data_IF_816352840006
#
_entry.id   IF_816352840006
#
_cell.length_a   1.000
_cell.length_b   1.000
_cell.length_c   1.000
_cell.angle_alpha   90.00
_cell.angle_beta   90.00
_cell.angle_gamma   90.00
#
_symmetry.space_group_name_H-M   'P 1'
#
loop_
_entity.id
_entity.type
_entity.pdbx_description
1 polymer ?
#
# COMPACT_ATOMS: atom_id res chain seq x y z
N UNK A 1 35.89 25.43 18.95
CA UNK A 1 35.36 23.78 18.95
C UNK A 1 36.54 23.35 17.53
N UNK A 2 36.97 22.35 18.46
CA UNK A 2 38.18 21.49 17.11
C UNK A 2 37.22 20.85 15.88
N UNK A 3 37.52 20.76 14.81
CA UNK A 3 36.86 20.16 13.76
C UNK A 3 36.05 19.05 14.19
N UNK A 4 37.17 17.88 14.64
CA UNK A 4 36.52 16.69 15.33
C UNK A 4 35.32 16.95 15.87
N UNK A 5 35.29 17.91 17.43
CA UNK A 5 34.17 18.03 17.42
C UNK A 5 33.04 18.07 17.40
N UNK A 6 32.92 19.30 16.13
CA UNK A 6 31.60 19.56 15.99
C UNK A 6 31.65 18.46 14.87
N UNK A 7 31.78 18.04 14.09
CA UNK A 7 31.72 16.63 13.22
C UNK A 7 31.32 15.37 13.73
N UNK A 8 31.29 15.21 15.11
CA UNK A 8 30.64 14.49 16.25
C UNK A 8 29.53 14.59 16.75
N UNK A 9 29.74 15.88 16.96
CA UNK A 9 27.83 16.61 17.31
C UNK A 9 26.82 16.32 16.12
N UNK A 10 27.83 16.52 14.58
CA UNK A 10 27.06 16.48 13.63
C UNK A 10 26.22 14.86 13.81
N UNK A 11 27.15 14.12 13.55
CA UNK A 11 26.95 12.65 13.67
C UNK A 11 25.52 12.02 14.84
N UNK A 12 25.83 12.71 15.78
CA UNK A 12 24.89 12.75 17.18
C UNK A 12 23.47 13.02 16.83
N UNK A 13 23.31 14.26 15.57
CA UNK A 13 22.42 15.26 15.57
C UNK A 13 21.77 14.40 14.57
N UNK A 14 22.65 13.45 13.59
CA UNK A 14 22.03 12.84 12.21
C UNK A 14 21.59 11.68 12.98
N UNK A 15 21.52 10.97 14.08
CA UNK A 15 21.31 9.45 14.47
C UNK A 15 19.79 9.68 15.36
N UNK A 16 18.76 9.02 14.72
CA UNK A 16 17.64 8.85 15.27
C UNK A 16 17.01 9.18 16.64
N UNK A 17 16.02 9.96 16.64
CA UNK A 17 15.92 10.77 17.91
C UNK A 17 14.44 9.67 18.18
N UNK A 18 13.65 9.81 19.73
CA UNK A 18 12.60 9.44 19.96
C UNK A 18 11.69 10.68 19.31
N UNK A 19 10.54 9.77 18.55
CA UNK A 19 9.57 10.67 17.97
C UNK A 19 8.74 11.46 19.17
N UNK A 20 8.17 12.18 18.72
CA UNK A 20 6.77 12.66 19.32
C UNK A 20 6.02 11.14 19.14
N UNK A 21 5.01 11.13 20.17
CA UNK A 21 3.79 9.71 20.00
C UNK A 21 4.09 8.10 19.94
N UNK A 22 5.26 7.98 20.52
CA UNK A 22 5.47 6.80 21.07
C UNK A 22 4.13 5.78 21.53
N UNK A 23 4.17 6.64 22.62
CA UNK A 23 2.76 5.73 23.26
C UNK A 23 1.50 5.99 22.21
N UNK A 24 1.34 6.88 21.44
CA UNK A 24 0.42 6.36 20.28
C UNK A 24 0.32 5.49 18.89
N UNK A 25 1.57 4.79 19.21
CA UNK A 25 1.94 4.04 18.40
C UNK A 25 3.03 4.19 17.28
N UNK A 26 3.82 5.41 17.26
CA UNK A 26 5.37 5.86 16.12
C UNK A 26 6.25 5.01 17.03
N UNK A 27 6.61 3.64 16.21
CA UNK A 27 8.17 2.73 16.49
C UNK A 27 9.16 3.30 15.83
N UNK A 28 9.38 3.91 14.74
CA UNK A 28 10.61 4.66 14.11
C UNK A 28 10.92 5.68 14.46
N UNK A 29 12.27 5.74 14.60
CA UNK A 29 12.99 6.52 15.18
C UNK A 29 14.45 7.14 13.92
N UNK A 30 14.10 7.70 13.04
CA UNK A 30 14.38 8.14 11.69
C UNK A 30 15.77 9.66 12.38
N UNK A 31 17.23 8.50 11.88
CA UNK A 31 18.04 9.64 11.13
C UNK A 31 18.35 10.54 10.37
N UNK A 32 18.68 11.21 10.51
CA UNK A 32 19.39 12.00 9.13
C UNK A 32 20.25 11.52 7.81
N UNK A 33 19.93 10.55 7.11
CA UNK A 33 20.98 9.84 6.10
C UNK A 33 21.82 10.46 5.32
N UNK A 34 21.26 12.04 4.91
CA UNK A 34 22.33 12.61 4.21
C UNK A 34 23.44 13.34 4.72
N UNK A 35 22.94 13.62 6.33
CA UNK A 35 23.54 14.65 6.95
C UNK A 35 25.14 13.80 7.54
N UNK A 36 24.41 12.30 7.91
CA UNK A 36 25.37 11.69 8.55
C UNK A 36 26.67 10.93 7.26
N UNK A 37 26.32 10.88 6.16
CA UNK A 37 26.94 10.54 5.14
C UNK A 37 27.90 11.79 4.56
N UNK A 38 27.95 12.83 5.06
CA UNK A 38 28.31 13.87 4.56
C UNK A 38 29.38 13.98 5.37
N UNK A 39 29.14 13.90 6.93
CA UNK A 39 30.59 14.09 7.42
C UNK A 39 31.89 13.04 7.60
N UNK A 40 32.93 13.86 7.07
CA UNK A 40 34.24 13.44 6.55
C UNK A 40 35.41 14.43 7.94
N UNK A 41 36.30 13.86 8.47
CA UNK A 41 37.36 14.43 9.55
C UNK A 41 38.43 13.89 8.83
N UNK A 42 39.58 14.46 8.80
CA UNK A 42 40.20 14.77 8.18
C UNK A 42 41.23 14.76 9.51
N UNK A 43 42.80 13.25 9.07
CA UNK A 43 43.83 13.40 10.07
C UNK A 43 44.45 14.60 10.18
N UNK A 44 44.62 14.98 11.26
CA UNK A 44 45.51 16.40 11.28
C UNK A 44 47.13 16.51 11.20
N UNK A 45 47.39 14.72 11.24
CA UNK A 45 49.16 14.79 11.13
C UNK A 45 49.38 14.33 9.79
N UNK A 46 48.98 13.80 8.60
CA UNK A 46 49.25 13.30 7.11
C UNK A 46 48.54 14.55 6.34
N UNK A 47 49.36 15.61 5.64
CA UNK A 47 48.68 16.06 4.37
C UNK A 47 49.33 15.65 3.28
N UNK A 48 48.50 14.31 2.07
CA UNK A 48 49.31 13.58 1.27
C UNK A 48 48.90 14.51 0.41
N UNK A 49 50.02 14.73 -0.94
CA UNK A 49 50.00 15.92 -2.17
C UNK A 49 49.52 14.56 -3.25
N UNK A 50 48.23 14.71 -4.04
CA UNK A 50 48.00 13.96 -4.77
C UNK A 50 49.16 14.06 -6.31
N UNK A 51 49.09 13.39 -7.23
CA UNK A 51 49.90 13.42 -8.37
C UNK A 51 49.68 14.75 -9.13
N UNK A 52 49.16 15.37 -9.05
CA UNK A 52 48.51 16.71 -9.31
C UNK A 52 48.79 17.66 -8.67
N UNK A 53 49.63 17.22 -6.95
CA UNK A 53 50.23 17.98 -6.26
C UNK A 53 48.73 19.36 -5.41
N UNK A 54 47.43 18.60 -5.50
CA UNK A 54 47.30 19.51 -4.35
C UNK A 54 47.08 18.59 -3.17
N UNK A 55 46.45 19.03 -2.01
CA UNK A 55 46.79 18.74 -0.86
C UNK A 55 45.49 17.75 -0.53
N UNK A 56 45.63 16.50 -0.75
CA UNK A 56 44.02 16.01 -0.32
C UNK A 56 44.55 15.19 0.98
N UNK A 57 43.40 16.16 2.29
CA UNK A 57 43.78 15.28 3.73
C UNK A 57 43.41 14.04 3.62
N UNK A 58 44.52 13.05 4.47
CA UNK A 58 43.94 11.93 4.58
C UNK A 58 42.61 11.63 5.42
N UNK A 59 41.37 11.07 5.23
CA UNK A 59 40.19 11.11 6.15
C UNK A 59 41.26 9.65 7.20
N UNK A 60 40.61 10.69 8.10
CA UNK A 60 40.46 10.06 9.86
C UNK A 60 39.31 9.18 9.55
N UNK A 61 38.24 9.17 9.81
CA UNK A 61 36.99 8.66 9.55
C UNK A 61 35.69 9.54 8.69
N UNK A 62 35.09 8.91 8.09
CA UNK A 62 33.52 9.20 7.58
C UNK A 62 32.32 8.77 8.32
N UNK A 63 31.10 9.66 8.05
CA UNK A 63 29.98 8.77 8.76
C UNK A 63 29.46 7.59 7.86
N UNK A 64 29.16 6.70 8.58
CA UNK A 64 28.01 5.31 8.40
C UNK A 64 26.80 5.34 9.21
N UNK A 65 26.12 5.23 8.36
CA UNK A 65 24.57 5.07 8.49
C UNK A 65 24.02 3.82 8.69
N UNK A 66 23.45 3.57 10.19
CA UNK A 66 23.06 2.01 10.44
C UNK A 66 21.87 1.73 10.70
N UNK A 67 20.58 0.98 9.66
CA UNK A 67 19.78 0.78 10.28
C UNK A 67 19.67 -0.52 11.25
N UNK A 68 19.12 -0.34 12.82
CA UNK A 68 18.41 -1.28 13.74
C UNK A 68 17.22 -1.27 14.06
N UNK A 69 17.11 -2.72 14.24
CA UNK A 69 15.46 -2.91 14.94
C UNK A 69 15.87 -3.70 15.73
N UNK A 70 14.88 -2.97 16.81
CA UNK A 70 14.25 -4.00 18.24
C UNK A 70 13.66 -4.16 18.30
N UNK A 71 12.78 -5.63 18.28
CA UNK A 71 11.74 -6.40 18.90
C UNK A 71 11.22 -6.76 20.53
N UNK A 72 10.89 -6.31 20.88
CA UNK A 72 10.20 -6.75 22.18
C UNK A 72 10.89 -8.36 22.70
N UNK A 73 10.84 -8.75 23.67
CA UNK A 73 10.68 -10.28 24.02
C UNK A 73 9.66 -11.03 24.18
N UNK A 74 8.99 -11.58 23.59
CA UNK A 74 7.98 -11.77 23.97
C UNK A 74 7.27 -13.74 23.97
N UNK A 75 6.41 -14.49 24.40
CA UNK A 75 6.27 -15.49 24.66
C UNK A 75 5.42 -16.01 23.03
N UNK A 76 5.81 -17.19 23.08
CA UNK A 76 5.41 -18.02 21.56
C UNK A 76 3.94 -17.06 21.48
N UNK A 77 3.25 -16.94 20.10
CA UNK A 77 2.08 -16.47 19.92
C UNK A 77 0.98 -17.69 20.07
N UNK A 78 -0.18 -17.38 20.72
CA UNK A 78 -1.01 -18.30 20.97
C UNK A 78 -1.65 -18.55 19.11
N UNK A 79 -2.40 -19.61 18.96
CA UNK A 79 -2.76 -20.24 17.86
C UNK A 79 -4.11 -20.05 17.59
N UNK A 80 -4.81 -19.02 18.80
CA UNK A 80 -6.51 -18.73 18.50
C UNK A 80 -6.01 -17.10 19.82
N UNK A 81 -6.35 -15.71 19.09
CA UNK A 81 -6.16 -14.84 19.71
C UNK A 81 -7.08 -13.89 19.08
N UNK A 82 -7.90 -12.74 19.96
CA UNK A 82 -8.47 -11.70 19.40
C UNK A 82 -7.91 -10.46 20.07
N UNK A 83 -8.19 -9.06 19.47
CA UNK A 83 -7.38 -8.17 19.50
C UNK A 83 -7.08 -7.78 21.18
N UNK A 84 -8.24 -8.28 21.83
CA UNK A 84 -8.63 -7.83 23.32
C UNK A 84 -8.05 -9.40 24.20
N UNK A 85 -7.92 -10.27 23.59
CA UNK A 85 -7.03 -11.72 24.40
C UNK A 85 -5.85 -11.23 24.93
N UNK A 86 -6.13 -11.55 26.55
CA UNK A 86 -4.92 -11.97 27.68
C UNK A 86 -3.94 -12.85 27.02
N UNK A 87 -2.65 -12.46 26.86
CA UNK A 87 -1.69 -13.84 27.09
C UNK A 87 -1.74 -14.35 28.18
N UNK A 88 -2.13 -15.17 28.74
CA UNK A 88 -1.69 -15.82 29.90
C UNK A 88 -0.58 -16.34 30.67
N UNK A 89 0.37 -15.83 29.47
CA UNK A 89 2.35 -15.95 29.97
C UNK A 89 2.57 -14.88 30.65
N UNK A 90 2.00 -13.69 30.86
CA UNK A 90 2.15 -11.89 31.26
C UNK A 90 1.85 -11.74 32.10
N UNK A 91 0.20 -12.52 32.74
CA UNK A 91 -0.67 -12.25 33.45
C UNK A 91 0.29 -12.82 35.09
N UNK A 92 0.78 -11.86 35.80
CA UNK A 92 0.97 -12.19 36.89
C UNK A 92 -0.12 -12.19 38.70
N UNK A 93 -0.56 -12.82 38.77
CA UNK A 93 -1.74 -12.89 39.60
C UNK A 93 -2.26 -12.27 40.75
N UNK A 94 -0.95 -10.80 41.06
CA UNK A 94 -1.35 -10.14 42.05
C UNK A 94 -1.13 -8.60 41.39
N UNK A 95 -1.78 -7.65 41.59
CA UNK A 95 -2.12 -6.64 41.86
C UNK A 95 -2.53 -5.83 40.58
N UNK A 96 -3.55 -4.65 40.03
CA UNK A 96 -4.13 -4.03 39.00
C UNK A 96 -2.84 -3.24 38.97
N UNK A 97 -1.58 -3.48 38.35
CA UNK A 97 -0.32 -3.04 37.99
C UNK A 97 -0.69 -2.62 36.56
N UNK A 98 0.66 -1.84 36.20
CA UNK A 98 1.11 -1.07 34.51
C UNK A 98 1.07 -2.88 33.84
N UNK A 99 1.81 -3.78 34.34
CA UNK A 99 1.84 -4.88 33.55
C UNK A 99 0.43 -5.87 33.21
N UNK A 100 -0.96 -5.24 33.72
CA UNK A 100 -2.10 -5.59 33.15
C UNK A 100 -2.41 -5.12 31.73
N UNK A 101 -2.02 -3.79 31.80
CA UNK A 101 -2.46 -2.80 30.50
C UNK A 101 -1.26 -3.62 29.37
N UNK A 102 0.06 -3.63 30.06
CA UNK A 102 0.82 -4.30 29.08
C UNK A 102 0.76 -5.97 28.63
N UNK A 103 0.10 -6.43 29.41
CA UNK A 103 -0.26 -7.82 29.09
C UNK A 103 -1.54 -7.60 28.03
N UNK A 104 -2.26 -6.78 28.15
CA UNK A 104 -3.12 -6.04 27.09
C UNK A 104 -2.61 -5.96 25.55
N UNK A 105 -1.85 -5.50 25.63
CA UNK A 105 -0.83 -4.53 24.77
C UNK A 105 -0.16 -5.91 23.88
N UNK A 106 -0.09 -7.26 24.44
CA UNK A 106 1.16 -7.95 24.22
C UNK A 106 1.26 -8.89 23.07
N UNK A 107 -0.04 -8.73 22.91
CA UNK A 107 -0.47 -9.32 21.22
C UNK A 107 -0.02 -8.11 20.27
N UNK A 108 0.11 -7.15 20.65
CA UNK A 108 0.31 -5.33 19.91
C UNK A 108 1.60 -5.53 19.27
N UNK A 109 2.38 -5.86 20.86
CA UNK A 109 4.08 -6.54 20.78
C UNK A 109 4.69 -7.29 19.82
N UNK A 110 3.79 -8.38 19.26
CA UNK A 110 4.24 -9.20 18.50
C UNK A 110 4.85 -8.52 16.94
N UNK A 111 3.76 -7.47 16.32
CA UNK A 111 3.69 -6.57 14.91
C UNK A 111 4.35 -5.58 15.50
N UNK A 112 4.77 -5.37 16.56
CA UNK A 112 5.61 -3.83 16.47
C UNK A 112 7.14 -4.13 16.24
N UNK A 113 7.83 -3.32 15.27
CA UNK A 113 9.10 -3.39 15.54
C UNK A 113 9.65 -2.11 15.27
N UNK A 114 10.58 -1.51 16.80
CA UNK A 114 11.37 -0.48 16.85
C UNK A 114 12.33 -0.39 15.78
N UNK A 115 12.04 0.74 14.96
CA UNK A 115 13.39 0.86 13.95
C UNK A 115 14.18 2.32 14.38
N UNK A 116 15.12 2.39 14.87
CA UNK A 116 15.93 3.28 15.31
C UNK A 116 17.36 3.02 14.73
N UNK A 117 17.66 4.30 13.65
CA UNK A 117 18.71 4.53 12.57
C UNK A 117 19.88 5.52 13.43
N UNK A 118 20.99 4.54 13.06
CA UNK A 118 22.79 5.30 13.75
C UNK A 118 23.49 5.88 13.18
N UNK A 119 23.57 6.96 13.67
CA UNK A 119 25.08 7.42 12.74
C UNK A 119 26.34 7.15 13.09
N UNK A 120 27.45 6.87 12.74
CA UNK A 120 28.35 6.25 13.73
C UNK A 120 30.05 5.94 12.64
N UNK A 121 30.89 6.29 13.09
CA UNK A 121 32.25 6.56 12.35
C UNK A 121 32.62 5.41 11.61
N UNK A 122 33.05 5.03 10.42
CA UNK A 122 33.54 4.12 9.24
C UNK A 122 34.35 3.06 9.93
N UNK A 123 34.80 3.44 11.06
CA UNK A 123 35.63 2.89 11.64
C UNK A 123 34.91 1.01 12.85
N UNK A 124 33.64 1.47 12.75
CA UNK A 124 32.72 1.10 13.79
C UNK A 124 32.74 -0.38 12.14
N UNK A 125 32.48 -1.46 12.64
CA UNK A 125 32.14 -2.75 11.52
C UNK A 125 30.12 -3.13 12.17
N UNK A 126 29.50 -3.48 11.47
CA UNK A 126 27.99 -4.05 11.47
C UNK A 126 28.08 -4.48 12.54
N UNK A 127 29.53 -5.60 12.83
CA UNK A 127 29.16 -6.51 14.51
C UNK A 127 29.58 -5.62 15.60
N UNK A 128 30.36 -4.51 15.79
CA UNK A 128 30.37 -3.77 16.63
C UNK A 128 28.81 -2.92 16.91
N UNK A 129 28.25 -2.29 16.00
CA UNK A 129 26.59 -1.30 16.22
C UNK A 129 26.13 -2.93 16.69
N UNK A 130 25.93 -4.28 16.12
CA UNK A 130 25.14 -5.44 16.63
C UNK A 130 25.58 -5.62 17.84
N UNK A 131 26.77 -5.68 18.26
CA UNK A 131 26.93 -5.94 20.23
C UNK A 131 26.60 -4.62 20.89
N UNK A 132 26.62 -3.36 20.18
CA UNK A 132 25.97 -2.25 21.12
C UNK A 132 24.75 -2.51 20.84
N UNK A 133 24.00 -2.73 20.11
CA UNK A 133 22.28 -2.50 20.46
C UNK A 133 22.09 -3.62 21.04
N UNK A 134 22.43 -5.13 21.19
CA UNK A 134 22.44 -5.99 21.76
C UNK A 134 22.63 -5.88 23.33
N UNK A 135 23.48 -5.38 23.85
CA UNK A 135 23.69 -4.83 25.28
C UNK A 135 22.70 -3.74 25.51
N UNK A 136 22.30 -2.39 24.48
CA UNK A 136 20.59 -1.72 24.83
C UNK A 136 19.85 -2.38 24.84
N UNK A 137 19.38 -3.27 24.02
CA UNK A 137 18.61 -4.17 23.86
C UNK A 137 17.85 -5.13 25.11
N UNK A 138 18.90 -5.76 25.67
CA UNK A 138 19.29 -6.81 27.20
C UNK A 138 18.82 -5.93 28.61
N UNK A 139 19.06 -4.26 28.14
CA UNK A 139 18.03 -4.05 29.04
C UNK A 139 17.24 -3.29 29.33
N UNK A 140 16.57 -3.81 28.22
CA UNK A 140 14.86 -3.42 28.10
C UNK A 140 14.10 -5.12 27.53
N UNK A 141 14.67 -5.84 27.70
CA UNK A 141 14.52 -7.02 27.52
C UNK A 141 14.09 -7.27 26.11
N UNK A 142 14.98 -6.71 25.14
CA UNK A 142 14.55 -6.38 23.38
C UNK A 142 15.34 -7.28 22.66
N UNK A 143 15.54 -8.22 21.28
CA UNK A 143 16.03 -8.31 20.67
C UNK A 143 16.18 -7.62 19.37
N UNK A 144 17.56 -7.17 19.30
CA UNK A 144 18.30 -6.23 18.53
C UNK A 144 18.72 -6.96 17.04
N UNK A 145 18.60 -6.33 16.44
CA UNK A 145 19.17 -6.83 14.40
C UNK A 145 19.62 -5.70 13.87
N UNK A 146 20.83 -5.68 13.50
CA UNK A 146 21.63 -4.06 12.65
C UNK A 146 21.19 -4.85 11.00
N UNK A 147 20.16 -4.02 10.59
CA UNK A 147 19.90 -4.88 8.97
C UNK A 147 20.78 -4.27 8.19
N UNK A 148 21.26 -3.13 7.87
CA UNK A 148 22.25 -2.65 7.00
C UNK A 148 23.32 -1.54 7.63
N UNK A 149 24.28 -1.30 7.02
CA UNK A 149 25.01 0.00 7.73
C UNK A 149 25.65 0.51 6.30
N UNK A 150 25.92 1.31 5.49
CA UNK A 150 26.28 1.88 4.38
C UNK A 150 26.78 3.46 4.68
N UNK A 151 27.75 3.35 3.53
CA UNK A 151 28.81 4.15 3.46
C UNK A 151 28.25 5.54 2.51
N UNK A 152 29.29 6.93 2.08
CA UNK A 152 28.94 7.73 1.14
C UNK A 152 29.66 6.97 -0.14
N UNK A 153 29.93 6.07 -0.35
CA UNK A 153 30.98 5.52 -1.36
C UNK A 153 30.16 4.57 -2.36
N UNK A 154 28.98 3.94 -0.97
CA UNK A 154 28.21 2.83 -2.09
C UNK A 154 26.87 3.25 -2.69
N UNK A 155 26.74 4.73 -2.96
CA UNK A 155 25.68 5.61 -3.53
C UNK A 155 26.43 5.25 -5.11
N UNK A 156 27.28 4.59 -5.68
CA UNK A 156 27.43 4.64 -7.03
C UNK A 156 26.84 3.99 -7.72
N UNK A 157 26.27 3.17 -7.54
CA UNK A 157 25.40 2.48 -7.96
C UNK A 157 23.82 2.93 -8.55
N UNK A 158 23.70 2.91 -10.15
CA UNK A 158 22.34 3.34 -9.91
C UNK A 158 21.52 2.40 -9.42
N UNK A 159 20.49 3.82 -9.00
CA UNK A 159 19.83 3.37 -8.33
C UNK A 159 18.56 2.20 -9.34
N UNK A 160 17.98 1.11 -8.88
CA UNK A 160 16.77 0.82 -9.94
C UNK A 160 15.79 1.47 -10.36
N UNK A 161 15.30 2.79 -9.39
CA UNK A 161 14.76 4.22 -9.66
C UNK A 161 15.23 4.69 -10.70
N UNK A 162 16.32 5.31 -11.12
CA UNK A 162 17.25 5.78 -12.04
C UNK A 162 16.69 4.78 -13.30
N UNK A 163 16.93 3.50 -13.18
CA UNK A 163 16.80 3.00 -14.37
C UNK A 163 15.66 2.82 -14.90
N UNK A 164 14.79 2.99 -14.02
CA UNK A 164 13.29 2.70 -14.19
C UNK A 164 12.98 3.80 -15.00
N UNK A 165 13.53 5.20 -14.50
CA UNK A 165 12.99 6.45 -14.99
C UNK A 165 13.49 6.62 -16.39
N UNK A 166 14.90 6.24 -16.81
CA UNK A 166 15.34 6.28 -17.82
C UNK A 166 14.48 5.28 -19.37
N UNK A 167 14.21 3.64 -18.53
CA UNK A 167 13.20 3.05 -19.43
C UNK A 167 11.96 3.74 -19.85
N UNK A 168 11.24 4.51 -18.85
CA UNK A 168 9.85 5.01 -18.97
C UNK A 168 9.94 6.38 -20.07
N UNK A 169 11.06 6.81 -19.83
CA UNK A 169 11.62 8.35 -20.44
C UNK A 169 12.08 7.67 -21.88
N UNK A 170 12.21 7.16 -22.18
CA UNK A 170 12.66 6.19 -23.56
C UNK A 170 11.35 5.60 -24.15
N UNK A 171 10.84 5.00 -23.49
CA UNK A 171 9.32 4.79 -24.09
C UNK A 171 8.40 5.11 -24.63
N UNK A 172 8.95 6.93 -23.68
CA UNK A 172 7.62 8.16 -23.75
C UNK A 172 8.26 8.65 -25.48
N UNK A 173 9.39 8.28 -24.87
CA UNK A 173 10.29 9.02 -26.51
C UNK A 173 9.85 8.24 -27.99
N UNK A 174 10.00 6.96 -27.63
CA UNK A 174 9.42 5.88 -28.95
C UNK A 174 7.87 6.01 -29.09
N UNK A 175 7.30 6.08 -28.56
CA UNK A 175 5.71 6.13 -28.81
C UNK A 175 5.63 7.82 -29.47
N UNK A 176 5.90 9.22 -28.42
CA UNK A 176 6.24 10.25 -29.77
C UNK A 176 6.81 9.85 -30.85
N UNK A 177 7.62 9.47 -31.44
CA UNK A 177 8.47 9.11 -32.44
C UNK A 177 7.50 8.27 -33.76
N UNK A 178 6.86 7.41 -33.15
CA UNK A 178 6.14 6.48 -33.44
C UNK A 178 4.75 7.12 -33.83
N UNK A 179 4.11 8.13 -33.05
CA UNK A 179 3.01 9.01 -33.52
C UNK A 179 3.41 9.98 -34.66
N UNK A 180 4.68 10.23 -34.61
CA UNK A 180 4.80 11.75 -34.74
C UNK A 180 4.82 10.50 -36.70
N UNK A 181 5.48 9.87 -36.69
CA UNK A 181 5.96 9.54 -38.02
C UNK A 181 4.30 8.50 -38.61
N UNK A 182 3.66 7.95 -37.88
CA UNK A 182 2.22 7.50 -38.05
C UNK A 182 1.36 8.88 -38.49
N UNK A 183 1.81 10.04 -38.51
CA UNK A 183 0.75 11.23 -38.59
C UNK A 183 1.75 11.55 -39.61
N UNK A 184 2.63 11.59 -39.90
CA UNK A 184 3.89 12.15 -41.44
C UNK A 184 3.19 11.35 -42.61
N UNK A 185 3.11 10.10 -42.20
CA UNK A 185 2.84 8.94 -43.07
C UNK A 185 1.53 8.55 -43.79
N UNK A 186 0.37 9.04 -42.60
CA UNK A 186 -0.65 9.14 -43.30
C UNK A 186 -1.71 10.68 -43.84
N UNK A 187 -0.41 11.57 -43.99
CA UNK A 187 -0.58 12.33 -45.18
C UNK A 187 -0.02 12.20 -46.43
N UNK A 188 1.10 11.45 -46.63
CA UNK A 188 1.44 10.61 -47.66
C UNK A 188 0.94 9.67 -49.05
N UNK A 189 0.39 8.15 -47.84
CA UNK A 189 -0.29 7.45 -48.81
C UNK A 189 -0.96 6.40 -47.75
N UNK A 190 -2.82 6.52 -48.06
CA UNK A 190 -3.69 6.00 -47.69
C UNK A 190 -3.64 4.43 -47.39
N UNK A 191 -2.61 3.74 -47.68
CA UNK A 191 -2.38 2.20 -47.76
C UNK A 191 -1.79 1.32 -46.58
N UNK A 192 -0.86 2.26 -45.93
CA UNK A 192 -0.14 1.37 -44.74
C UNK A 192 -1.01 1.44 -43.26
N UNK A 193 -2.15 0.96 -43.51
CA UNK A 193 -3.21 0.96 -41.83
C UNK A 193 -2.21 -0.06 -41.39
N UNK A 194 -1.32 -0.25 -40.99
CA UNK A 194 -0.98 -1.75 -40.38
C UNK A 194 -1.27 -1.23 -38.92
N UNK A 195 -2.50 -2.25 -38.34
CA UNK A 195 -3.40 -2.25 -37.21
C UNK A 195 -1.95 -2.62 -36.08
N UNK A 196 -0.32 -3.05 -35.91
CA UNK A 196 -0.26 -3.34 -34.92
C UNK A 196 1.01 -2.23 -34.17
N UNK A 197 1.09 -1.35 -35.21
CA UNK A 197 1.50 -0.01 -34.27
C UNK A 197 0.86 0.95 -34.39
N UNK A 198 -0.84 1.12 -34.64
CA UNK A 198 -1.36 2.04 -34.14
C UNK A 198 -1.78 1.64 -32.57
N UNK A 199 -1.27 1.26 -31.65
CA UNK A 199 -1.80 0.86 -30.19
C UNK A 199 -0.56 1.59 -29.49
N UNK A 200 0.59 1.93 -30.14
CA UNK A 200 1.99 2.59 -29.91
C UNK A 200 1.74 4.10 -29.90
N UNK A 201 1.24 4.25 -31.10
CA UNK A 201 0.54 5.93 -31.42
C UNK A 201 -0.01 6.36 -30.07
N UNK A 202 0.10 7.73 -29.49
CA UNK A 202 0.07 8.42 -28.15
C UNK A 202 -1.26 9.20 -28.69
N UNK A 203 -1.19 9.60 -30.25
CA UNK A 203 -2.62 9.87 -30.50
C UNK A 203 -3.66 9.06 -30.73
N UNK A 204 -3.49 8.19 -31.39
CA UNK A 204 -4.86 7.15 -31.18
C UNK A 204 -4.79 6.71 -29.99
N UNK A 205 -4.27 6.28 -29.11
CA UNK A 205 -4.60 6.09 -27.86
C UNK A 205 -4.97 7.30 -27.10
N UNK A 206 -4.75 8.09 -27.24
CA UNK A 206 -5.63 9.50 -26.65
C UNK A 206 -7.06 9.74 -26.83
N UNK A 207 -7.24 9.35 -28.45
CA UNK A 207 -8.56 9.55 -29.31
C UNK A 207 -9.29 8.26 -28.68
N UNK A 208 -8.93 7.07 -28.23
CA UNK A 208 -9.16 6.07 -27.82
C UNK A 208 -10.19 6.04 -26.38
N UNK A 209 -8.82 6.89 -25.90
CA UNK A 209 -9.46 7.14 -24.27
C UNK A 209 -10.17 8.58 -24.07
N UNK A 210 -9.93 9.24 -24.51
CA UNK A 210 -10.89 10.63 -24.44
C UNK A 210 -12.05 10.72 -25.83
N UNK A 211 -11.71 10.20 -26.61
CA UNK A 211 -12.51 10.36 -28.20
C UNK A 211 -14.05 9.81 -27.65
N UNK A 212 -15.28 10.60 -28.57
CA UNK A 212 -16.44 9.88 -28.47
C UNK A 212 -16.22 8.66 -29.36
N UNK A 213 -16.38 7.22 -28.41
CA UNK A 213 -16.49 6.26 -28.73
C UNK A 213 -18.32 5.86 -28.30
N UNK A 214 -18.62 5.63 -29.77
CA UNK A 214 -19.73 4.28 -29.30
C UNK A 214 -19.95 4.03 -28.45
N UNK A 215 -20.52 3.13 -27.82
CA UNK A 215 -20.58 1.63 -26.90
C UNK A 215 -20.37 0.64 -27.82
N UNK A 216 -19.00 0.44 -28.87
CA UNK A 216 -19.18 -0.38 -29.67
C UNK A 216 -19.08 -2.26 -28.93
N UNK A 217 -18.90 -2.67 -27.72
CA UNK A 217 -18.77 -3.50 -26.96
C UNK A 217 -19.83 -3.77 -25.78
N UNK A 218 -20.65 -5.06 -25.92
CA UNK A 218 -21.46 -5.88 -25.28
C UNK A 218 -21.71 -5.42 -24.07
N UNK A 219 -20.54 -4.63 -23.17
CA UNK A 219 -20.41 -4.35 -22.07
C UNK A 219 -21.57 -3.41 -21.72
N UNK A 220 -22.07 -3.16 -20.41
CA UNK A 220 -22.96 -2.10 -20.13
C UNK A 220 -22.07 -0.69 -19.16
N UNK A 221 -22.53 -0.04 -19.53
CA UNK A 221 -22.12 1.82 -19.80
C UNK A 221 -21.69 2.06 -17.83
N UNK A 222 -22.79 1.89 -17.14
CA UNK A 222 -22.49 2.02 -16.06
C UNK A 222 -21.49 1.12 -14.83
N UNK A 223 -20.71 -0.14 -15.41
CA UNK A 223 -19.73 -0.38 -15.35
C UNK A 223 -18.84 0.28 -14.75
N UNK A 224 -18.28 0.92 -16.03
CA UNK A 224 -16.74 1.51 -15.94
C UNK A 224 -16.90 2.67 -14.61
N UNK A 225 -18.26 3.40 -14.49
CA UNK A 225 -17.83 4.53 -13.28
C UNK A 225 -18.05 3.45 -12.34
N UNK A 226 -18.47 1.82 -11.64
CA UNK A 226 -18.98 1.58 -10.61
C UNK A 226 -17.08 0.94 -10.34
N UNK A 227 -16.96 0.53 -11.27
CA UNK A 227 -15.04 0.24 -11.07
C UNK A 227 -14.48 1.47 -10.68
N UNK A 228 -14.52 2.21 -11.70
CA UNK A 228 -13.62 3.70 -11.09
C UNK A 228 -14.03 3.89 -9.56
N UNK A 229 -15.29 4.14 -8.69
CA UNK A 229 -15.43 4.24 -7.56
C UNK A 229 -14.62 3.01 -6.63
N UNK A 230 -14.87 2.02 -7.08
CA UNK A 230 -14.06 1.27 -5.82
C UNK A 230 -12.72 1.32 -6.03
N UNK A 231 -11.97 1.58 -7.43
CA UNK A 231 -10.75 1.03 -7.38
C UNK A 231 -10.22 2.61 -6.36
N UNK A 232 -11.34 3.60 -6.59
CA UNK A 232 -10.75 5.16 -5.66
C UNK A 232 -10.40 5.07 -4.14
N UNK A 233 -11.38 4.13 -3.50
CA UNK A 233 -11.83 3.42 -2.62
C UNK A 233 -10.65 2.36 -2.01
N UNK A 234 -10.34 1.60 -3.14
CA UNK A 234 -9.33 0.53 -3.02
C UNK A 234 -8.08 1.35 -2.87
N UNK A 235 -7.86 2.57 -3.23
CA UNK A 235 -6.45 3.03 -3.18
C UNK A 235 -6.39 3.61 -1.79
N UNK A 236 -7.18 4.60 -1.62
CA UNK A 236 -7.92 5.00 -0.39
C UNK A 236 -7.31 4.04 0.71
N UNK A 237 -8.15 3.03 1.01
CA UNK A 237 -8.07 2.12 1.95
C UNK A 237 -6.30 1.84 1.78
N UNK A 238 -6.08 1.18 0.64
CA UNK A 238 -4.28 0.53 0.88
C UNK A 238 -3.33 1.61 0.90
N UNK A 239 -3.50 3.04 1.18
CA UNK A 239 -2.87 4.21 1.09
C UNK A 239 -2.96 3.98 2.70
N UNK A 240 -4.14 4.20 3.45
CA UNK A 240 -4.10 4.34 4.94
C UNK A 240 -3.70 3.30 5.56
N UNK A 241 -3.86 1.80 4.57
CA UNK A 241 -3.47 0.94 5.77
C UNK A 241 -2.26 0.19 5.42
N UNK A 242 -1.43 1.40 4.67
CA UNK A 242 0.27 1.17 4.47
C UNK A 242 0.73 1.83 4.91
N UNK A 243 0.22 2.78 5.18
CA UNK A 243 1.05 3.97 6.20
C UNK A 243 0.59 3.64 7.75
N UNK A 244 -0.02 3.25 8.07
CA UNK A 244 -0.47 2.76 9.55
C UNK A 244 0.41 1.50 9.92
N UNK A 245 0.18 0.43 8.99
CA UNK A 245 0.77 -0.90 9.69
C UNK A 245 1.80 -1.97 8.53
N UNK A 246 2.69 -2.66 9.00
CA UNK A 246 3.39 -4.03 8.41
C UNK A 246 2.39 -4.91 9.47
N UNK A 247 1.33 -4.48 10.37
CA UNK A 247 0.45 -5.59 10.65
C UNK A 247 -0.29 -6.42 9.72
N UNK A 248 -0.83 -5.98 8.81
CA UNK A 248 -1.99 -6.92 8.16
C UNK A 248 -1.23 -7.75 6.91
N UNK A 249 0.27 -7.41 6.52
CA UNK A 249 0.85 -8.21 5.46
C UNK A 249 0.96 -9.80 5.85
N UNK A 250 0.54 -9.87 6.80
CA UNK A 250 0.73 -11.44 7.72
C UNK A 250 -1.02 -11.95 8.11
N UNK A 251 -1.73 -11.15 7.91
CA UNK A 251 -3.53 -11.74 8.01
C UNK A 251 -4.06 -12.73 7.02
N UNK A 252 -4.34 -13.38 7.29
CA UNK A 252 -5.17 -14.36 6.11
C UNK A 252 -6.17 -13.90 5.21
N UNK A 253 -6.42 -12.57 5.30
CA UNK A 253 -7.12 -11.71 4.24
C UNK A 253 -6.63 -11.25 3.09
N UNK A 254 -5.32 -11.55 3.37
CA UNK A 254 -4.43 -10.91 1.64
C UNK A 254 -4.14 -12.16 0.96
N UNK A 255 -4.60 -13.35 1.51
CA UNK A 255 -4.80 -14.42 0.83
C UNK A 255 -5.84 -14.77 -0.45
N UNK A 256 -4.87 -15.02 -1.93
CA UNK A 256 -5.93 -14.87 -2.82
C UNK A 256 -7.63 -16.36 -2.63
N UNK A 257 -7.08 -17.59 -2.10
CA UNK A 257 -7.82 -18.59 -1.82
C UNK A 257 -9.12 -17.99 -0.63
N UNK A 258 -8.95 -17.28 -0.34
CA UNK A 258 -10.00 -16.75 0.87
C UNK A 258 -11.28 -16.21 -0.30
N UNK A 259 -11.12 -15.40 -1.20
CA UNK A 259 -11.77 -14.66 -2.05
C UNK A 259 -12.67 -15.19 -3.48
N UNK A 260 -11.75 -16.68 -3.77
CA UNK A 260 -12.74 -17.26 -4.57
C UNK A 260 -13.77 -17.56 -4.67
N UNK A 261 -14.83 -17.52 -3.26
CA UNK A 261 -16.16 -17.66 -4.18
C UNK A 261 -16.66 -16.23 -3.71
N UNK A 262 -16.10 -15.13 -3.62
CA UNK A 262 -16.88 -14.07 -4.34
C UNK A 262 -16.51 -13.39 -6.06
N UNK A 263 -15.31 -14.32 -6.12
CA UNK A 263 -14.73 -14.60 -7.50
C UNK A 263 -16.08 -15.08 -8.46
N UNK A 264 -16.30 -16.42 -8.06
CA UNK A 264 -17.24 -17.37 -8.56
C UNK A 264 -18.62 -16.87 -9.03
N UNK A 265 -19.01 -16.38 -7.59
CA UNK A 265 -20.38 -15.51 -7.66
C UNK A 265 -20.41 -14.28 -8.34
N UNK A 266 -19.08 -13.85 -8.63
CA UNK A 266 -19.62 -12.61 -9.46
C UNK A 266 -19.18 -13.11 -11.29
N UNK A 267 -18.70 -13.92 -11.21
CA UNK A 267 -18.68 -14.51 -12.65
C UNK A 267 -20.04 -15.42 -13.07
N UNK A 268 -20.51 -15.94 -12.25
CA UNK A 268 -21.82 -16.58 -12.17
C UNK A 268 -22.36 -15.58 -13.04
N UNK A 269 -22.71 -14.78 -11.59
CA UNK A 269 -24.04 -13.46 -12.37
C UNK A 269 -23.99 -12.42 -13.24
N UNK A 270 -22.13 -12.11 -13.31
CA UNK A 270 -22.26 -11.92 -14.98
C UNK A 270 -22.62 -12.91 -16.75
N UNK A 271 -22.23 -14.16 -16.19
CA UNK A 271 -23.07 -14.47 -17.18
C UNK A 271 -24.48 -14.99 -17.44
N UNK A 272 -24.67 -15.04 -16.14
CA UNK A 272 -26.42 -15.11 -16.14
C UNK A 272 -27.15 -13.58 -16.85
N UNK A 273 -26.81 -12.42 -16.48
CA UNK A 273 -26.78 -11.50 -16.97
C UNK A 273 -26.61 -11.37 -19.11
N UNK A 274 -25.69 -12.03 -18.98
CA UNK A 274 -25.26 -12.37 -20.57
C UNK A 274 -26.23 -13.21 -21.10
N UNK A 275 -26.61 -14.40 -21.01
CA UNK A 275 -27.71 -14.92 -21.29
C UNK A 275 -29.22 -14.29 -20.95
N UNK A 276 -29.66 -13.87 -20.09
CA UNK A 276 -31.16 -13.46 -19.77
C UNK A 276 -30.86 -12.02 -20.80
N UNK A 277 -29.63 -11.41 -21.98
CA UNK A 277 -30.08 -10.49 -22.62
C UNK A 277 -30.39 -11.02 -24.25
N UNK A 278 -29.94 -12.31 -24.15
CA UNK A 278 -30.11 -13.12 -25.33
C UNK A 278 -31.63 -13.54 -25.27
N UNK A 279 -32.45 -13.66 -24.06
CA UNK A 279 -33.73 -14.33 -24.04
C UNK A 279 -34.45 -12.93 -23.96
N UNK A 280 -35.30 -12.69 -25.09
CA UNK A 280 -36.31 -11.61 -24.84
C UNK A 280 -37.18 -11.85 -24.04
N UNK A 281 -37.17 -11.63 -22.83
CA UNK A 281 -38.07 -12.43 -21.89
C UNK A 281 -39.15 -10.96 -20.98
N UNK A 282 -39.92 -10.92 -21.04
CA UNK A 282 -41.23 -10.34 -20.54
C UNK A 282 -40.57 -8.98 -19.13
N UNK A 283 -41.04 -7.79 -19.92
CA UNK A 283 -40.63 -6.82 -19.59
C UNK A 283 -41.16 -6.17 -17.87
N UNK A 284 -42.23 -6.68 -17.94
CA UNK A 284 -43.22 -6.27 -16.51
C UNK A 284 -43.00 -7.01 -15.54
N UNK A 285 -42.29 -7.96 -15.82
CA UNK A 285 -41.88 -8.96 -14.29
C UNK A 285 -40.84 -8.71 -14.01
N UNK A 286 -40.12 -8.51 -14.56
CA UNK A 286 -38.53 -7.56 -14.41
C UNK A 286 -38.20 -6.55 -13.18
N UNK A 287 -39.64 -5.50 -13.84
CA UNK A 287 -39.46 -4.48 -13.19
C UNK A 287 -39.92 -5.25 -11.46
N UNK A 288 -40.76 -5.65 -10.76
CA UNK A 288 -41.27 -5.99 -9.80
C UNK A 288 -40.18 -7.11 -9.32
N UNK A 289 -39.49 -7.53 -9.60
CA UNK A 289 -38.83 -8.47 -8.87
C UNK A 289 -37.38 -7.90 -8.64
N UNK A 290 -37.15 -6.82 -9.51
CA UNK A 290 -36.18 -5.92 -9.27
C UNK A 290 -36.05 -4.81 -8.40
N UNK A 291 -37.38 -4.19 -7.60
CA UNK A 291 -37.71 -3.26 -6.60
C UNK A 291 -37.50 -3.45 -5.69
N UNK A 292 -37.44 -5.13 -5.03
CA UNK A 292 -38.16 -5.75 -3.82
C UNK A 292 -36.43 -6.08 -3.48
N UNK A 293 -35.34 -6.49 -3.84
CA UNK A 293 -34.14 -6.87 -3.90
C UNK A 293 -33.29 -6.49 -3.63
N UNK A 294 -33.17 -4.97 -3.46
CA UNK A 294 -32.56 -3.63 -3.64
C UNK A 294 -32.74 -3.45 -1.79
N UNK A 295 -34.06 -3.22 -0.84
CA UNK A 295 -34.27 -3.56 0.61
C UNK A 295 -33.44 -4.40 1.04
N UNK A 296 -33.38 -5.80 0.46
CA UNK A 296 -33.05 -7.58 0.87
C UNK A 296 -31.72 -7.22 1.15
N UNK A 297 -31.12 -6.46 0.05
CA UNK A 297 -29.33 -6.51 -0.49
C UNK A 297 -28.99 -5.44 0.59
N UNK A 298 -29.66 -4.66 1.05
CA UNK A 298 -29.25 -3.28 1.62
C UNK A 298 -28.93 -3.77 3.25
N UNK A 299 -30.53 -4.80 3.42
CA UNK A 299 -30.56 -5.00 4.89
C UNK A 299 -29.36 -5.86 5.22
N UNK A 300 -29.12 -7.03 4.59
CA UNK A 300 -28.28 -8.13 4.53
C UNK A 300 -26.75 -7.48 4.76
N UNK A 301 -26.17 -6.43 3.97
CA UNK A 301 -25.19 -5.10 4.22
C UNK A 301 -25.08 -4.93 5.27
N UNK A 302 -26.21 -4.50 5.67
CA UNK A 302 -26.23 -3.80 7.44
C UNK A 302 -25.98 -4.61 8.39
N UNK A 303 -26.76 -5.30 7.94
CA UNK A 303 -26.72 -6.84 9.25
C UNK A 303 -25.33 -7.30 9.12
N UNK A 304 -24.63 -7.83 7.83
CA UNK A 304 -22.61 -7.70 7.77
C UNK A 304 -22.11 -6.75 8.22
N UNK A 305 -22.36 -5.46 8.40
CA UNK A 305 -21.43 -4.41 9.12
C UNK A 305 -21.74 -4.80 10.44
N UNK A 306 -23.24 -4.47 10.88
CA UNK A 306 -23.47 -4.54 12.28
C UNK A 306 -23.29 -5.42 13.19
N UNK A 307 -23.39 -6.76 12.91
CA UNK A 307 -23.05 -7.64 13.03
C UNK A 307 -21.95 -8.33 14.22
N UNK A 308 -20.52 -8.23 13.56
CA UNK A 308 -19.52 -7.70 14.13
C UNK A 308 -19.32 -6.91 15.86
N UNK A 309 -20.27 -5.35 15.52
CA UNK A 309 -20.08 -4.36 16.75
C UNK A 309 -19.57 -4.87 17.91
N UNK A 310 -20.76 -5.64 18.30
CA UNK A 310 -20.02 -6.62 19.87
C UNK A 310 -18.72 -7.01 19.72
N UNK A 311 -18.18 -7.68 18.84
CA UNK A 311 -16.19 -8.24 18.65
C UNK A 311 -15.70 -7.23 18.69
N UNK A 312 -16.27 -5.93 18.08
CA UNK A 312 -15.24 -4.90 17.94
C UNK A 312 -15.45 -4.18 19.25
N UNK A 313 -16.31 -4.13 19.65
CA UNK A 313 -16.13 -3.69 21.27
C UNK A 313 -15.50 -4.94 22.75
N UNK A 314 -15.56 -5.83 21.93
CA UNK A 314 -14.18 -6.93 22.74
C UNK A 314 -15.11 -8.12 23.15
N UNK A 315 -16.54 -8.36 23.19
CA UNK A 315 -17.18 -9.68 23.10
C UNK A 315 -17.37 -10.23 22.55
N UNK A 316 -16.31 -11.42 22.42
CA UNK A 316 -15.43 -12.37 21.54
C UNK A 316 -16.67 -13.55 21.51
N UNK A 317 -17.05 -13.63 20.32
CA UNK A 317 -18.17 -14.63 20.21
C UNK A 317 -18.01 -16.02 20.25
N UNK A 318 -18.51 -16.86 20.56
CA UNK A 318 -18.65 -18.42 20.42
C UNK A 318 -17.53 -18.76 19.10
N UNK A 319 -16.69 -19.65 19.12
CA UNK A 319 -15.99 -20.14 18.03
C UNK A 319 -16.75 -20.93 16.75
N UNK A 320 -17.65 -21.16 16.72
CA UNK A 320 -18.68 -21.53 15.91
C UNK A 320 -19.34 -20.81 15.29
N UNK A 321 -19.73 -19.38 16.17
CA UNK A 321 -20.43 -18.53 15.55
C UNK A 321 -19.33 -17.43 14.64
N UNK A 322 -18.11 -17.23 15.14
CA UNK A 322 -16.99 -16.87 14.16
C UNK A 322 -16.88 -17.75 13.62
N UNK A 323 -16.65 -19.03 13.31
CA UNK A 323 -16.48 -19.50 12.23
C UNK A 323 -17.70 -19.61 10.93
N UNK A 324 -18.87 -19.90 11.38
CA UNK A 324 -19.96 -19.93 10.44
C UNK A 324 -19.88 -18.48 10.23
N UNK A 325 -19.98 -17.15 10.46
CA UNK A 325 -19.57 -15.82 10.32
C UNK A 325 -18.69 -15.55 8.99
N UNK A 326 -17.54 -16.33 9.34
CA UNK A 326 -15.87 -15.86 8.57
C UNK A 326 -16.33 -16.94 7.08
N UNK A 327 -17.01 -18.10 7.08
CA UNK A 327 -17.14 -18.85 5.88
C UNK A 327 -18.51 -18.28 5.22
N UNK A 328 -19.53 -17.53 5.78
CA UNK A 328 -20.64 -17.23 4.70
C UNK A 328 -20.61 -15.40 4.82
N UNK A 329 -19.82 -14.43 5.45
CA UNK A 329 -20.16 -13.33 5.08
C UNK A 329 -19.54 -13.11 3.91
N UNK A 330 -18.68 -13.37 3.43
CA UNK A 330 -18.21 -13.49 1.43
C UNK A 330 -19.59 -13.70 0.87
N UNK A 331 -19.87 -14.76 1.15
CA UNK A 331 -21.01 -14.94 0.02
C UNK A 331 -22.20 -14.29 0.27
N UNK A 332 -22.88 -13.62 1.33
CA UNK A 332 -24.14 -13.19 1.44
C UNK A 332 -23.53 -11.52 1.05
N UNK A 333 -22.25 -11.04 1.80
CA UNK A 333 -22.08 -9.86 0.45
C UNK A 333 -21.89 -9.49 -0.31
N UNK A 334 -21.04 -10.51 -1.25
CA UNK A 334 -21.19 -10.88 -2.68
C UNK A 334 -22.05 -10.86 -3.36
N UNK A 335 -23.11 -12.05 -3.19
CA UNK A 335 -24.94 -11.99 -3.81
C UNK A 335 -25.37 -10.74 -3.14
N UNK A 336 -25.26 -10.07 -2.63
CA UNK A 336 -25.90 -8.49 -2.11
C UNK A 336 -25.75 -7.56 -3.23
N UNK A 337 -24.26 -7.76 -3.27
CA UNK A 337 -23.66 -6.86 -4.23
C UNK A 337 -23.85 -6.88 -6.10
N UNK A 338 -23.80 -8.49 -5.71
CA UNK A 338 -23.89 -8.90 -7.43
C UNK A 338 -25.78 -8.67 -7.72
N UNK A 339 -26.56 -8.53 -7.08
CA UNK A 339 -28.50 -8.23 -6.94
C UNK A 339 -28.22 -6.92 -7.93
N UNK A 340 -27.55 -5.95 -6.52
CA UNK A 340 -27.87 -4.75 -7.21
C UNK A 340 -26.95 -3.89 -8.08
N UNK A 341 -25.48 -4.92 -8.84
CA UNK A 341 -24.93 -4.62 -10.03
C UNK A 341 -25.86 -5.00 -11.10
N UNK A 342 -26.26 -6.55 -10.63
CA UNK A 342 -27.59 -7.23 -12.21
C UNK A 342 -28.67 -6.32 -12.53
N UNK A 343 -29.51 -5.44 -11.34
CA UNK A 343 -30.61 -4.28 -11.79
C UNK A 343 -29.84 -2.92 -12.08
N UNK A 344 -29.14 -2.65 -12.00
CA UNK A 344 -28.39 -1.38 -12.37
C UNK A 344 -28.02 -1.48 -13.73
N UNK A 345 -27.38 -2.73 -14.13
CA UNK A 345 -27.16 -2.90 -15.64
C UNK A 345 -28.17 -3.71 -16.44
N UNK A 346 -29.46 -3.84 -15.60
CA UNK A 346 -30.52 -4.26 -16.39
C UNK A 346 -31.74 -3.40 -17.02
N UNK A 347 -31.35 -2.15 -15.97
CA UNK A 347 -32.12 -0.93 -16.06
C UNK A 347 -31.42 0.20 -16.94
N UNK A 348 -30.00 -0.08 -17.29
CA UNK A 348 -29.41 0.77 -18.67
C UNK A 348 -30.04 1.08 -19.75
N UNK A 349 -30.48 -0.29 -20.41
CA UNK A 349 -30.95 -0.43 -21.39
C UNK A 349 -32.67 0.15 -21.89
N UNK A 350 -33.19 0.32 -20.32
CA UNK A 350 -34.75 1.04 -20.26
C UNK A 350 -34.59 2.39 -20.54
N UNK A 351 -35.34 2.96 -21.34
CA UNK A 351 -35.20 4.57 -21.94
C UNK A 351 -35.80 5.36 -21.20
N UNK A 352 -36.21 4.90 -19.48
CA UNK A 352 -36.05 5.50 -18.04
C UNK A 352 -35.00 5.53 -17.40
N UNK A 353 -33.71 5.88 -17.27
CA UNK A 353 -32.74 5.83 -16.39
C UNK A 353 -32.88 6.59 -15.04
N UNK A 354 -32.40 5.95 -13.85
CA UNK A 354 -32.72 6.08 -12.57
C UNK A 354 -31.73 7.43 -12.31
N UNK A 355 -31.71 8.04 -10.94
CA UNK A 355 -30.54 8.98 -11.08
C UNK A 355 -29.58 8.69 -10.92
N UNK A 356 -29.18 7.52 -10.47
CA UNK A 356 -28.17 6.73 -9.80
C UNK A 356 -27.15 6.38 -10.73
N UNK A 357 -27.93 5.47 -12.01
CA UNK A 357 -27.42 5.14 -13.42
C UNK A 357 -27.03 6.43 -14.03
N UNK A 358 -27.87 7.34 -14.02
CA UNK A 358 -26.95 9.00 -14.84
C UNK A 358 -25.87 9.35 -14.14
N UNK A 359 -25.69 9.11 -12.60
CA UNK A 359 -24.77 9.31 -12.57
C UNK A 359 -23.46 8.50 -12.61
N UNK A 360 -23.90 6.98 -12.70
CA UNK A 360 -22.84 5.89 -13.08
C UNK A 360 -22.12 6.07 -14.55
N UNK A 361 -23.23 6.62 -15.37
CA UNK A 361 -23.15 6.75 -17.02
C UNK A 361 -22.12 8.07 -17.54
N UNK A 362 -22.03 9.35 -16.61
CA UNK A 362 -21.25 10.09 -16.37
C UNK A 362 -20.12 10.20 -17.28
N UNK A 363 -19.67 10.97 -18.29
CA UNK A 363 -18.56 11.05 -19.01
C UNK A 363 -17.26 11.15 -18.45
N UNK A 364 -17.32 11.31 -16.95
CA UNK A 364 -16.14 11.35 -16.49
C UNK A 364 -15.84 10.04 -15.58
N UNK A 365 -16.87 9.47 -15.56
CA UNK A 365 -17.35 8.11 -14.97
C UNK A 365 -16.30 7.19 -15.67
N UNK A 366 -16.44 7.12 -17.30
CA UNK A 366 -16.55 6.47 -18.38
C UNK A 366 -15.06 6.43 -18.53
N UNK A 367 -14.23 8.15 -18.49
CA UNK A 367 -13.07 8.43 -18.54
C UNK A 367 -11.96 7.65 -17.70
N UNK A 368 -12.60 7.61 -16.09
CA UNK A 368 -11.89 6.83 -15.27
C UNK A 368 -12.18 5.75 -15.07
N UNK A 369 -13.01 5.04 -15.68
CA UNK A 369 -13.10 3.69 -15.71
C UNK A 369 -12.51 2.82 -16.68
N UNK A 370 -11.66 3.52 -17.67
CA UNK A 370 -10.40 2.85 -18.52
C UNK A 370 -9.61 3.24 -17.84
N UNK A 371 -9.24 4.26 -16.98
CA UNK A 371 -7.84 3.61 -16.70
C UNK A 371 -7.42 3.09 -15.52
N UNK A 372 -8.87 2.05 -14.79
CA UNK A 372 -8.65 1.66 -13.29
C UNK A 372 -7.79 0.38 -13.98
N UNK A 373 -7.54 -0.51 -14.93
CA UNK A 373 -6.63 -1.13 -14.78
C UNK A 373 -4.87 -0.68 -14.79
N UNK A 374 -4.64 0.07 -15.62
CA UNK A 374 -3.25 1.12 -15.14
C UNK A 374 -3.07 1.18 -13.99
N UNK A 375 -3.99 2.20 -12.90
CA UNK A 375 -4.29 2.39 -12.08
C UNK A 375 -3.98 1.60 -10.94
N UNK A 376 -4.85 0.56 -10.56
CA UNK A 376 -4.46 -0.45 -10.21
C UNK A 376 -3.62 -1.17 -10.44
N UNK A 377 -3.04 -1.41 -11.00
CA UNK A 377 -1.42 -2.18 -11.26
C UNK A 377 -0.23 -1.39 -10.68
N UNK A 378 0.00 -0.17 -11.16
CA UNK A 378 0.52 0.88 -10.79
C UNK A 378 0.85 1.55 -9.40
N UNK A 379 -0.07 1.56 -8.78
CA UNK A 379 -0.98 2.07 -7.21
C UNK A 379 0.22 1.86 -6.12
N UNK A 380 -0.02 -0.04 -6.30
CA UNK A 380 1.40 -0.28 -5.23
C UNK A 380 2.76 -0.32 -4.94
N UNK A 381 3.04 0.33 -6.49
CA UNK A 381 4.62 0.63 -6.43
C UNK A 381 5.06 1.83 -6.57
N UNK A 382 3.67 2.59 -6.87
CA UNK A 382 3.89 4.30 -6.44
C UNK A 382 3.75 4.66 -5.00
N UNK A 383 2.92 3.69 -4.26
CA UNK A 383 2.70 3.67 -2.81
C UNK A 383 4.28 3.50 -1.94
N UNK A 384 4.70 2.37 -2.41
CA UNK A 384 6.09 1.81 -2.05
C UNK A 384 6.80 3.06 -1.97
N UNK A 385 7.30 3.25 -3.37
CA UNK A 385 8.48 4.06 -4.02
C UNK A 385 8.04 5.39 -2.88
N UNK A 386 6.52 6.27 -3.02
CA UNK A 386 6.68 7.11 -2.18
C UNK A 386 7.07 7.29 -0.49
N UNK A 387 6.42 6.21 -0.37
CA UNK A 387 7.09 5.40 1.31
C UNK A 387 8.82 5.20 1.54
N UNK A 388 9.35 4.92 0.23
CA UNK A 388 10.56 4.69 0.55
C UNK A 388 11.33 5.59 0.74
N UNK A 389 10.99 6.54 0.12
CA UNK A 389 11.72 8.07 -0.59
C UNK A 389 10.78 8.81 0.68
N UNK A 390 10.14 8.30 1.60
CA UNK A 390 10.12 9.49 2.98
C UNK A 390 11.57 9.30 3.72
N UNK A 391 11.77 10.83 3.72
CA UNK A 391 13.05 10.51 5.13
C UNK A 391 12.67 11.24 6.20
N UNK A 392 11.03 11.51 6.88
CA UNK A 392 10.88 11.78 7.47
C UNK A 392 9.33 11.01 8.14
N UNK A 393 9.40 11.20 9.43
CA UNK A 393 8.26 10.37 9.82
C UNK A 393 6.69 11.18 9.48
N UNK A 394 6.49 9.94 8.97
CA UNK A 394 4.34 10.36 8.79
C UNK A 394 4.04 10.36 10.68
N UNK A 395 3.31 11.21 10.97
CA UNK A 395 2.69 11.40 11.62
C UNK A 395 1.33 10.98 11.49
N UNK A 396 0.95 9.23 12.31
CA UNK A 396 -0.68 8.99 11.71
C UNK A 396 -1.26 9.93 12.87
N UNK A 397 -1.94 10.96 12.40
CA UNK A 397 -2.94 11.75 12.39
C UNK A 397 -4.67 10.17 13.28
N UNK A 398 -5.00 11.05 14.09
CA UNK A 398 -6.16 10.28 14.65
C UNK A 398 -7.58 10.30 13.49
N UNK A 399 -7.07 10.90 12.19
CA UNK A 399 -8.21 10.42 11.23
C UNK A 399 -7.55 9.34 10.31
N UNK A 400 -6.42 9.05 10.66
CA UNK A 400 -5.85 7.45 9.66
C UNK A 400 -6.38 6.22 10.26
N UNK A 401 -6.61 6.53 12.28
CA UNK A 401 -6.42 5.27 12.78
C UNK A 401 -8.16 5.05 12.77
N UNK A 402 -8.83 6.01 12.12
CA UNK A 402 -10.40 5.40 12.10
C UNK A 402 -11.38 4.97 10.81
#
# INVERSE_FOLDING_TARGET
MNDITLQCYIMLDATGKPPSGIFEGVVTMFGNFEECLKVRVADDDDSELDDEGREQFKEFFRGQFCVAEFKPWLPKKPAFYGMSSKIKGLLRESDDTVYNDFADLALFFHFITFRMDFCVPSTCTREDIQRVSTLIAKNLEFKARVLRCETANDYEVWSIYQMLTILVTFTIIVATITSLSVNYLSMDHFLLKSSKFQSLSLMTSWNDIFGPQQATGDKPIPLYGIRAIVLIWIIIVHTVVVVDFQYFLNEKTTKPWTHLSVFAIGFYAGALRRISKCDEYNDYTKSVKSSTGWPISIVVILVLIYGCHDWVIGELPDPFVSALYDATQKIFWSLAVCWILFTITANSEHSKQTLIERFFCHKFFRFMGRLTLVAYLMHPMVQSMLLSSQQQHLYSSTLLML
#
